data_IF_853526434685
#
_entry.id   IF_853526434685
#
_cell.length_a   1.000
_cell.length_b   1.000
_cell.length_c   1.000
_cell.angle_alpha   90.00
_cell.angle_beta   90.00
_cell.angle_gamma   90.00
#
_symmetry.space_group_name_H-M   'P 1'
#
loop_
_entity.id
_entity.type
_entity.pdbx_description
1 polymer ?
#
# COMPACT_ATOMS: atom_id res chain seq x y z
N UNK A 1 -2.02 15.92 -13.08
CA UNK A 1 -2.03 14.64 -11.53
C UNK A 1 -1.78 15.74 -10.30
N UNK A 2 -3.22 15.48 -9.63
CA UNK A 2 -3.19 16.45 -8.61
C UNK A 2 -1.66 15.61 -7.41
N UNK A 3 -1.04 16.28 -7.09
CA UNK A 3 0.12 15.75 -6.55
C UNK A 3 -0.48 16.25 -5.16
N UNK A 4 -0.94 14.55 -4.33
CA UNK A 4 -1.06 15.35 -2.76
C UNK A 4 -0.25 14.70 -2.08
N UNK A 5 0.48 15.63 -1.47
CA UNK A 5 1.82 15.04 -0.87
C UNK A 5 1.57 15.25 0.84
N UNK A 6 0.37 15.34 1.20
CA UNK A 6 -0.67 15.05 2.80
C UNK A 6 0.58 14.48 4.03
N UNK A 7 0.46 12.92 2.99
CA UNK A 7 1.05 12.19 3.57
C UNK A 7 2.29 11.62 3.55
N UNK A 8 3.11 12.37 2.63
CA UNK A 8 4.68 12.15 2.65
C UNK A 8 5.59 13.04 3.85
N UNK A 9 6.44 12.22 4.95
CA UNK A 9 7.51 12.44 5.55
C UNK A 9 8.53 13.58 4.69
N UNK A 10 8.68 14.55 5.51
CA UNK A 10 9.72 15.95 4.71
C UNK A 10 10.79 14.92 4.48
N UNK A 11 11.45 14.31 5.18
CA UNK A 11 12.87 13.19 5.64
C UNK A 11 12.83 12.56 4.39
N UNK A 12 11.76 11.76 3.97
CA UNK A 12 11.86 10.77 2.74
C UNK A 12 11.71 11.78 1.28
N UNK A 13 11.23 13.30 1.70
CA UNK A 13 11.35 14.09 0.22
C UNK A 13 13.06 14.26 0.38
N UNK A 14 13.52 14.51 0.90
CA UNK A 14 15.04 14.84 0.79
C UNK A 14 15.63 13.76 0.35
N UNK A 15 15.54 12.42 0.47
CA UNK A 15 16.02 11.06 0.11
C UNK A 15 15.70 11.18 -1.11
N UNK A 16 14.55 11.66 -2.39
CA UNK A 16 14.42 11.14 -3.91
C UNK A 16 15.19 12.33 -4.03
N UNK A 17 15.31 13.75 -3.30
CA UNK A 17 16.46 15.03 -3.99
C UNK A 17 17.60 13.82 -4.18
N UNK A 18 18.58 13.56 -3.50
CA UNK A 18 19.69 12.46 -3.07
C UNK A 18 19.31 11.60 -4.25
N UNK A 19 18.57 11.10 -4.68
CA UNK A 19 18.79 9.55 -5.57
C UNK A 19 18.57 10.57 -7.02
N UNK A 20 17.48 11.69 -6.76
CA UNK A 20 17.96 12.14 -8.12
C UNK A 20 19.05 12.51 -8.76
N UNK A 21 20.03 12.91 -7.65
CA UNK A 21 21.74 13.35 -8.26
C UNK A 21 22.05 12.13 -8.80
N UNK A 22 22.35 10.65 -7.46
CA UNK A 22 23.27 9.71 -8.32
C UNK A 22 22.28 9.08 -9.15
N UNK A 23 21.06 9.46 -9.46
CA UNK A 23 20.45 8.71 -10.55
C UNK A 23 21.09 9.56 -11.90
N UNK A 24 21.07 10.32 -11.87
CA UNK A 24 21.43 11.32 -13.21
C UNK A 24 22.80 11.10 -13.30
N UNK A 25 23.84 10.76 -11.91
CA UNK A 25 25.21 10.76 -12.51
C UNK A 25 25.30 9.46 -13.09
N UNK A 26 24.89 8.43 -13.09
CA UNK A 26 24.60 7.34 -12.98
C UNK A 26 24.20 7.09 -14.62
N UNK A 27 23.28 7.41 -15.09
CA UNK A 27 23.00 8.14 -15.94
C UNK A 27 23.48 8.67 -17.15
N UNK A 28 24.54 9.37 -16.88
CA UNK A 28 25.50 10.28 -17.43
C UNK A 28 26.88 9.15 -18.03
N UNK A 29 27.53 8.23 -16.80
CA UNK A 29 28.08 7.49 -17.08
C UNK A 29 27.57 6.35 -17.92
N UNK A 30 26.51 5.17 -17.74
CA UNK A 30 25.81 4.66 -18.55
C UNK A 30 26.21 5.35 -19.90
N UNK A 31 25.59 6.85 -20.30
CA UNK A 31 25.19 7.20 -22.05
C UNK A 31 27.05 6.98 -22.38
N UNK A 32 28.65 7.63 -21.14
CA UNK A 32 29.39 7.54 -21.78
C UNK A 32 30.20 5.82 -22.31
N UNK A 33 29.78 4.94 -21.22
CA UNK A 33 30.10 3.95 -21.43
C UNK A 33 29.38 3.20 -23.22
N UNK A 34 28.54 3.67 -23.32
CA UNK A 34 27.50 3.06 -24.25
C UNK A 34 27.74 3.97 -25.44
N UNK A 35 28.38 4.85 -25.43
CA UNK A 35 28.28 5.94 -27.15
C UNK A 35 26.95 6.85 -26.71
N UNK A 36 26.46 7.13 -25.83
CA UNK A 36 24.88 7.85 -26.27
C UNK A 36 25.22 9.30 -26.06
N UNK A 37 24.85 10.10 -27.35
CA UNK A 37 24.84 11.67 -26.65
C UNK A 37 23.91 12.30 -25.48
N UNK A 38 23.09 11.54 -24.85
CA UNK A 38 22.09 12.57 -24.33
C UNK A 38 21.36 11.00 -23.16
N UNK A 39 21.27 11.20 -21.72
CA UNK A 39 20.75 10.08 -21.01
C UNK A 39 19.70 10.72 -20.97
N UNK A 40 18.61 10.04 -20.94
CA UNK A 40 17.08 10.39 -20.82
C UNK A 40 16.63 11.34 -19.66
N UNK A 41 16.14 12.26 -19.75
CA UNK A 41 15.61 13.56 -18.81
C UNK A 41 14.46 13.03 -18.06
N UNK A 42 14.88 12.21 -17.00
CA UNK A 42 13.86 11.68 -16.03
C UNK A 42 12.66 12.83 -15.71
N UNK A 43 13.24 13.96 -14.98
CA UNK A 43 12.40 15.48 -15.19
C UNK A 43 11.74 16.01 -16.34
N UNK A 44 11.85 15.75 -17.22
CA UNK A 44 11.28 16.12 -18.63
C UNK A 44 9.17 16.21 -18.17
N UNK A 45 8.45 16.83 -18.55
CA UNK A 45 7.24 17.24 -18.35
C UNK A 45 6.68 17.29 -17.01
N UNK A 46 7.65 17.39 -16.19
CA UNK A 46 7.41 17.42 -14.37
C UNK A 46 6.90 19.18 -14.24
N UNK A 47 6.16 19.91 -13.67
CA UNK A 47 5.86 20.81 -13.54
C UNK A 47 6.96 21.74 -12.60
N UNK A 48 7.23 22.40 -12.64
CA UNK A 48 8.19 23.42 -11.37
C UNK A 48 7.81 24.41 -10.30
N UNK A 49 6.16 23.69 -10.50
CA UNK A 49 5.26 24.53 -9.67
C UNK A 49 4.01 23.77 -9.00
N UNK A 50 3.93 23.56 -7.77
CA UNK A 50 2.64 22.37 -7.26
C UNK A 50 1.95 23.31 -6.65
N UNK A 51 0.40 23.45 -6.65
CA UNK A 51 -0.59 24.06 -6.04
C UNK A 51 -0.28 24.34 -4.21
N UNK A 52 -0.28 25.44 -3.99
CA UNK A 52 -0.39 25.99 -2.36
C UNK A 52 1.33 25.92 -2.05
N UNK A 53 1.74 25.45 -3.38
CA UNK A 53 3.43 26.10 -2.74
C UNK A 53 3.82 26.98 -3.65
N UNK A 54 4.23 28.11 -2.98
CA UNK A 54 4.36 29.27 -3.78
C UNK A 54 5.78 29.20 -3.64
N UNK A 55 6.57 29.68 -4.94
CA UNK A 55 8.14 30.25 -4.90
C UNK A 55 8.67 31.74 -4.80
N UNK A 56 7.75 32.36 -4.48
CA UNK A 56 7.89 33.70 -5.09
C UNK A 56 8.84 34.73 -3.91
N UNK A 57 9.38 33.95 -2.97
CA UNK A 57 10.61 34.24 -2.24
C UNK A 57 11.57 33.85 -2.44
N UNK A 58 11.98 32.74 -3.44
CA UNK A 58 12.73 31.29 -3.36
C UNK A 58 12.67 30.62 -2.46
N UNK A 59 12.18 30.76 -1.49
CA UNK A 59 12.07 29.85 0.11
C UNK A 59 11.41 28.61 -0.02
N UNK A 60 11.05 27.93 -1.37
CA UNK A 60 10.35 26.62 -1.52
C UNK A 60 11.20 25.63 -2.47
N UNK A 61 12.32 26.42 -2.86
CA UNK A 61 12.92 26.08 -4.00
C UNK A 61 13.25 24.56 -3.66
N UNK A 62 13.85 24.01 -2.75
CA UNK A 62 14.43 22.76 -2.10
C UNK A 62 13.32 22.07 -2.20
N UNK A 63 12.44 22.46 -1.90
CA UNK A 63 10.97 21.71 -1.17
C UNK A 63 10.19 21.14 -3.00
N UNK A 64 10.22 22.08 -3.53
CA UNK A 64 10.15 21.95 -5.07
C UNK A 64 10.66 20.85 -5.91
N UNK A 65 11.91 21.00 -5.75
CA UNK A 65 13.13 20.02 -6.34
C UNK A 65 12.91 18.22 -5.65
N UNK A 66 12.71 18.35 -4.40
CA UNK A 66 12.43 17.32 -3.57
C UNK A 66 10.94 16.11 -4.49
N UNK A 67 10.25 17.24 -4.58
CA UNK A 67 8.75 17.03 -5.16
C UNK A 67 8.84 16.58 -6.54
N UNK A 68 9.65 17.21 -7.19
CA UNK A 68 9.81 17.08 -8.65
C UNK A 68 10.58 15.56 -8.84
N UNK A 69 11.67 15.41 -7.85
CA UNK A 69 12.95 14.15 -7.59
C UNK A 69 11.37 12.85 -7.40
N UNK A 70 10.94 12.76 -6.43
CA UNK A 70 9.77 11.76 -6.21
C UNK A 70 8.85 11.40 -7.25
N UNK A 71 8.10 12.97 -7.85
CA UNK A 71 7.71 12.29 -9.11
C UNK A 71 8.33 11.86 -10.60
N UNK A 72 9.36 12.32 -10.70
CA UNK A 72 10.04 11.58 -11.81
C UNK A 72 10.81 10.29 -10.69
N UNK A 73 10.50 9.77 -9.76
CA UNK A 73 11.14 8.61 -9.54
C UNK A 73 9.68 7.25 -9.84
N UNK A 74 8.71 8.02 -9.39
CA UNK A 74 7.27 7.00 -9.00
C UNK A 74 5.96 7.23 -9.49
N UNK A 75 6.39 8.18 -11.08
CA UNK A 75 5.28 7.84 -12.12
C UNK A 75 5.16 7.00 -13.18
N UNK A 76 4.29 6.94 -13.62
CA UNK A 76 4.32 5.80 -14.81
C UNK A 76 5.76 6.29 -15.64
N UNK A 77 6.06 4.79 -15.98
CA UNK A 77 8.01 4.23 -16.48
C UNK A 77 8.60 5.63 -16.17
N UNK A 78 8.20 5.78 -14.53
CA UNK A 78 9.47 6.04 -13.54
C UNK A 78 10.39 5.12 -13.30
N UNK A 79 11.92 5.26 -13.07
CA UNK A 79 12.74 4.38 -12.94
C UNK A 79 12.33 3.54 -11.60
N UNK A 80 11.84 3.85 -10.83
CA UNK A 80 11.16 3.56 -9.27
C UNK A 80 10.34 2.22 -10.06
N UNK A 81 8.97 2.92 -10.55
CA UNK A 81 7.74 2.46 -10.63
C UNK A 81 8.00 1.09 -11.90
N UNK A 82 8.68 1.68 -13.12
CA UNK A 82 8.85 0.70 -13.70
C UNK A 82 9.51 -0.90 -13.15
N UNK A 83 10.75 -0.28 -12.69
CA UNK A 83 11.61 -1.43 -11.74
C UNK A 83 11.03 -2.46 -11.26
N UNK A 84 10.70 -1.78 -10.00
CA UNK A 84 10.04 -2.48 -9.29
C UNK A 84 8.41 -2.23 -8.76
N UNK A 85 7.94 -1.28 -8.83
CA UNK A 85 6.68 -1.34 -8.50
C UNK A 85 5.46 -2.23 -9.86
N UNK A 86 5.95 -2.10 -10.51
CA UNK A 86 5.06 -2.44 -12.26
C UNK A 86 5.38 -4.26 -11.95
N UNK A 87 5.81 -5.16 -11.24
CA UNK A 87 6.34 -6.14 -10.74
C UNK A 87 5.08 -6.91 -9.59
N UNK A 88 4.42 -6.01 -8.63
CA UNK A 88 3.50 -5.92 -7.48
C UNK A 88 2.31 -6.56 -8.51
N UNK A 89 1.26 -7.32 -7.76
CA UNK A 89 -0.36 -7.11 -8.59
C UNK A 89 -1.02 -6.30 -7.93
N UNK A 90 -1.86 -5.60 -8.23
CA UNK A 90 -3.07 -5.12 -7.40
C UNK A 90 -3.89 -5.95 -6.78
N UNK A 91 -4.41 -6.90 -7.15
CA UNK A 91 -5.18 -8.27 -6.30
C UNK A 91 -4.27 -9.63 -6.92
N UNK A 92 -4.27 -10.16 -5.64
CA UNK A 92 -3.35 -11.11 -5.08
C UNK A 92 -4.05 -12.45 -4.33
N UNK A 93 -4.37 -13.37 -4.96
CA UNK A 93 -4.66 -14.50 -4.28
C UNK A 93 -3.98 -15.62 -4.36
N UNK A 94 -4.12 -15.90 -2.73
CA UNK A 94 -3.20 -16.66 -2.34
C UNK A 94 -3.91 -18.11 -1.45
N UNK A 95 -4.10 -18.92 -1.62
CA UNK A 95 -5.03 -20.19 -0.75
C UNK A 95 -5.90 -19.88 -0.84
N UNK A 96 -6.71 -19.34 0.49
CA UNK A 96 -8.39 -19.21 0.61
C UNK A 96 -8.04 -17.27 0.70
N UNK A 97 -6.77 -16.78 0.82
CA UNK A 97 -6.69 -14.90 0.86
C UNK A 97 -7.08 -14.54 -0.35
N UNK A 98 -7.72 -13.26 -0.24
CA UNK A 98 -7.66 -12.38 -1.43
C UNK A 98 -7.24 -11.29 -0.52
N UNK A 99 -6.18 -10.74 -1.32
CA UNK A 99 -5.34 -9.65 -0.85
C UNK A 99 -5.77 -8.29 -1.87
N UNK A 100 -5.80 -6.80 -1.56
CA UNK A 100 -6.05 -5.90 -2.28
C UNK A 100 -6.11 -4.93 -1.15
N UNK A 101 -5.63 -3.68 -2.08
CA UNK A 101 -5.47 -2.40 -0.80
C UNK A 101 -6.78 -1.58 -0.14
N UNK A 102 -7.85 -1.35 -1.26
CA UNK A 102 -8.93 -1.01 -0.89
C UNK A 102 -10.00 -1.58 -0.34
N UNK A 103 -10.13 -3.28 -1.60
CA UNK A 103 -10.95 -3.64 -1.24
C UNK A 103 -11.93 -4.49 -2.99
N UNK A 104 -12.21 -4.73 -2.86
CA UNK A 104 -13.09 -5.65 -4.41
C UNK A 104 -14.70 -5.17 -4.32
N UNK A 105 -15.56 -5.40 -5.83
CA UNK A 105 -17.00 -5.04 -5.66
C UNK A 105 -17.34 -6.22 -6.69
N UNK A 106 -18.29 -6.79 -7.17
CA UNK A 106 -18.53 -8.10 -8.12
C UNK A 106 -17.99 -7.96 -9.27
N UNK A 107 -18.55 -6.39 -9.44
CA UNK A 107 -17.91 -6.22 -10.90
C UNK A 107 -16.42 -5.90 -11.10
N UNK A 108 -15.44 -5.68 -10.42
CA UNK A 108 -14.11 -6.06 -10.59
C UNK A 108 -13.58 -7.27 -10.80
N UNK A 109 -14.29 -8.25 -10.12
CA UNK A 109 -14.06 -9.89 -10.44
C UNK A 109 -14.84 -10.04 -11.58
N UNK A 110 -15.94 -10.02 -12.27
CA UNK A 110 -16.36 -9.56 -13.40
C UNK A 110 -15.96 -9.08 -14.73
N UNK A 111 -14.95 -8.41 -14.13
CA UNK A 111 -13.73 -7.68 -14.94
C UNK A 111 -12.53 -8.43 -14.74
N UNK A 112 -12.32 -8.97 -14.26
CA UNK A 112 -11.10 -10.04 -14.51
C UNK A 112 -10.22 -10.01 -13.70
N UNK A 113 -9.71 -10.17 -12.09
CA UNK A 113 -8.62 -10.06 -11.35
C UNK A 113 -7.04 -10.19 -12.10
N UNK A 114 -7.06 -10.84 -12.71
CA UNK A 114 -5.67 -11.01 -14.07
C UNK A 114 -5.54 -9.46 -14.93
N UNK A 115 -7.01 -9.55 -15.30
CA UNK A 115 -6.84 -8.60 -16.23
C UNK A 115 -6.69 -6.81 -15.95
N UNK A 116 -7.03 -6.78 -14.15
CA UNK A 116 -6.84 -5.59 -14.04
C UNK A 116 -5.61 -5.58 -13.56
N UNK A 117 -4.89 -6.74 -12.87
CA UNK A 117 -3.34 -6.94 -12.79
C UNK A 117 -2.38 -6.31 -13.88
N UNK A 118 -2.76 -6.96 -15.28
CA UNK A 118 -2.13 -6.38 -16.19
C UNK A 118 -2.23 -5.24 -16.48
N UNK A 119 -3.53 -4.77 -16.83
CA UNK A 119 -3.70 -3.32 -17.10
C UNK A 119 -2.95 -2.33 -16.17
N UNK A 120 -2.93 -2.49 -14.79
CA UNK A 120 -1.95 -1.29 -14.07
C UNK A 120 -0.68 -2.26 -14.04
N UNK A 121 -0.54 -2.95 -14.52
CA UNK A 121 1.13 -3.16 -14.52
C UNK A 121 1.81 -2.15 -16.54
N UNK A 122 0.68 -2.58 -17.12
CA UNK A 122 0.72 -1.88 -18.46
C UNK A 122 1.10 0.11 -18.49
N UNK A 123 -0.05 0.62 -17.27
CA UNK A 123 0.19 1.55 -17.10
C UNK A 123 1.13 2.39 -16.17
N UNK A 124 1.50 1.26 -15.13
CA UNK A 124 2.82 1.70 -14.32
C UNK A 124 4.16 1.78 -15.37
N UNK A 125 4.01 0.67 -16.27
CA UNK A 125 5.08 0.56 -17.35
C UNK A 125 4.98 1.14 -18.60
N UNK A 126 4.49 2.24 -18.33
CA UNK A 126 4.16 3.67 -19.18
C UNK A 126 3.49 2.96 -20.58
N UNK A 127 3.16 1.63 -20.58
CA UNK A 127 2.11 1.33 -22.01
C UNK A 127 0.78 1.88 -21.91
N UNK A 128 0.15 1.86 -20.71
CA UNK A 128 -1.05 2.08 -20.79
C UNK A 128 -1.47 3.80 -21.29
N UNK A 129 -2.48 4.29 -21.28
CA UNK A 129 -2.84 6.00 -21.29
C UNK A 129 -2.00 6.66 -20.57
N UNK A 130 -2.75 8.00 -20.48
CA UNK A 130 -1.65 9.10 -19.96
C UNK A 130 -2.54 8.95 -17.98
N UNK A 131 -3.77 8.29 -18.08
CA UNK A 131 -4.32 8.27 -16.69
C UNK A 131 -4.64 6.67 -16.06
N UNK A 132 -4.09 6.42 -15.29
CA UNK A 132 -4.38 4.75 -14.13
C UNK A 132 -6.09 4.98 -15.06
N UNK A 133 -5.69 3.57 -14.76
CA UNK A 133 -7.58 2.68 -15.19
C UNK A 133 -8.49 3.14 -13.99
N UNK A 134 -9.90 3.03 -14.72
CA UNK A 134 -10.89 3.63 -13.93
C UNK A 134 -10.85 3.19 -12.57
N UNK A 135 -11.32 2.00 -12.80
CA UNK A 135 -11.14 1.27 -11.18
C UNK A 135 -10.15 1.16 -10.43
N UNK A 136 -9.29 2.40 -10.37
CA UNK A 136 -7.68 2.53 -10.13
C UNK A 136 -7.98 3.88 -9.23
N UNK A 137 -9.14 4.94 -9.44
CA UNK A 137 -9.18 6.31 -9.39
C UNK A 137 -10.47 6.66 -8.74
N UNK A 138 -11.72 5.90 -8.90
CA UNK A 138 -12.92 5.94 -8.36
C UNK A 138 -12.94 5.58 -6.71
N UNK A 139 -14.07 6.41 -6.12
CA UNK A 139 -14.38 5.93 -4.63
C UNK A 139 -14.57 4.38 -4.56
N UNK A 140 -15.41 3.57 -5.38
CA UNK A 140 -15.15 2.04 -5.76
C UNK A 140 -14.86 1.80 -6.65
N UNK A 141 -13.46 2.31 -6.88
CA UNK A 141 -12.16 1.49 -7.41
C UNK A 141 -11.49 0.73 -6.11
N UNK A 142 -10.43 -0.20 -6.57
CA UNK A 142 -9.93 -1.56 -5.80
C UNK A 142 -8.84 -0.76 -4.93
N UNK A 143 -8.23 0.68 -5.23
CA UNK A 143 -7.88 1.22 -4.20
C UNK A 143 -8.55 1.74 -3.63
N UNK A 144 -9.75 2.19 -3.56
CA UNK A 144 -10.35 3.85 -2.91
C UNK A 144 -11.54 3.03 -2.09
N UNK A 145 -12.12 1.65 -2.32
CA UNK A 145 -13.14 1.15 -1.65
C UNK A 145 -12.78 1.62 -0.32
N UNK A 146 -13.72 1.94 0.75
CA UNK A 146 -13.88 1.47 1.75
C UNK A 146 -15.52 0.66 2.36
N UNK A 147 -15.82 0.09 2.10
CA UNK A 147 -17.29 -0.64 2.01
C UNK A 147 -17.17 -1.33 3.48
N UNK A 148 -15.88 -2.44 2.68
CA UNK A 148 -15.79 -3.49 3.76
C UNK A 148 -14.71 -3.02 4.71
N UNK A 149 -13.80 -2.13 5.05
CA UNK A 149 -12.87 -1.40 5.81
C UNK A 149 -13.39 0.27 6.52
N UNK A 150 -14.34 0.09 6.52
CA UNK A 150 -14.97 1.29 7.34
C UNK A 150 -16.03 1.11 8.58
N UNK A 151 -15.98 1.61 9.54
CA UNK A 151 -17.00 1.44 10.87
C UNK A 151 -17.10 0.59 10.98
N UNK A 152 -18.56 -0.05 11.93
CA UNK A 152 -18.45 -1.02 12.97
C UNK A 152 -19.47 -1.93 11.71
N UNK A 153 -20.61 -1.69 10.87
CA UNK A 153 -21.53 -2.41 10.13
C UNK A 153 -20.62 -2.43 8.66
N UNK A 154 -20.19 -3.99 8.77
CA UNK A 154 -20.02 -4.40 7.27
C UNK A 154 -21.15 -5.11 6.54
N UNK A 155 -21.22 -4.70 5.51
CA UNK A 155 -21.85 -5.45 4.16
C UNK A 155 -21.42 -6.88 4.27
N UNK A 156 -21.44 -7.99 4.95
CA UNK A 156 -21.43 -9.36 4.97
C UNK A 156 -21.84 -10.16 3.82
N UNK A 157 -23.14 -9.74 3.54
CA UNK A 157 -24.07 -10.44 2.57
C UNK A 157 -22.84 -10.32 1.28
N UNK A 158 -22.81 -9.12 1.15
CA UNK A 158 -22.13 -8.36 -0.55
C UNK A 158 -20.49 -9.41 -0.32
N UNK A 159 -19.98 -9.36 0.53
CA UNK A 159 -18.50 -9.75 0.79
C UNK A 159 -18.76 -11.47 0.38
N UNK A 160 -19.94 -12.41 1.41
CA UNK A 160 -19.38 -13.63 0.92
C UNK A 160 -20.25 -14.01 -0.45
N UNK A 161 -21.18 -13.47 -1.07
CA UNK A 161 -21.57 -12.99 -2.17
C UNK A 161 -20.50 -13.47 -3.42
N UNK A 162 -19.62 -11.57 -3.07
CA UNK A 162 -18.29 -11.71 -3.67
C UNK A 162 -17.32 -12.99 -3.46
N UNK A 163 -17.11 -13.33 -2.23
CA UNK A 163 -15.96 -14.53 -2.28
C UNK A 163 -16.20 -15.72 -2.77
N UNK A 164 -17.36 -16.08 -2.50
CA UNK A 164 -18.40 -17.03 -3.23
C UNK A 164 -17.97 -17.16 -5.22
N UNK A 165 -17.48 -16.05 -5.50
CA UNK A 165 -17.11 -15.93 -7.37
C UNK A 165 -15.23 -16.37 -7.79
N UNK A 166 -14.98 -16.22 -6.44
CA UNK A 166 -13.41 -16.20 -6.45
C UNK A 166 -13.14 -17.87 -5.96
N UNK A 167 -12.13 -18.62 -6.91
CA UNK A 167 -12.31 -20.08 -6.57
C UNK A 167 -11.30 -19.91 -5.19
N UNK A 168 -12.28 -20.83 -4.18
CA UNK A 168 -11.59 -20.97 -3.19
C UNK A 168 -11.41 -20.10 -2.30
N UNK A 169 -11.61 -18.61 -2.58
CA UNK A 169 -11.47 -17.91 -1.49
C UNK A 169 -12.56 -17.73 -0.46
N UNK A 170 -12.32 -17.67 1.09
CA UNK A 170 -13.01 -17.56 2.30
C UNK A 170 -12.85 -16.09 2.88
N UNK A 171 -11.78 -15.18 2.13
CA UNK A 171 -11.85 -14.27 2.95
C UNK A 171 -10.92 -13.20 1.86
N UNK A 172 -10.94 -11.22 2.28
CA UNK A 172 -10.45 -10.62 1.45
C UNK A 172 -9.63 -9.68 3.11
N UNK A 173 -8.82 -9.62 2.62
CA UNK A 173 -7.46 -8.87 3.44
C UNK A 173 -7.09 -7.46 2.82
N UNK A 174 -7.37 -6.36 3.47
CA UNK A 174 -7.57 -5.22 3.29
C UNK A 174 -6.39 -3.76 4.38
N UNK A 175 -6.08 -2.98 3.87
CA UNK A 175 -5.61 -2.12 3.77
C UNK A 175 -6.57 -0.33 3.56
N UNK A 176 -5.94 0.15 3.25
CA UNK A 176 -6.33 1.81 2.73
C UNK A 176 -7.25 2.88 3.81
N UNK A 177 -7.68 2.14 4.79
CA UNK A 177 -8.71 2.38 5.67
C UNK A 177 -8.34 2.21 7.29
N UNK A 178 -7.31 3.89 7.90
CA UNK A 178 -6.48 3.31 9.35
C UNK A 178 -7.95 3.04 10.14
N UNK A 179 -7.03 1.57 10.91
CA UNK A 179 -7.54 0.60 12.13
C UNK A 179 -7.16 1.42 13.16
N UNK A 180 -7.57 2.22 13.85
CA UNK A 180 -7.37 2.74 15.05
C UNK A 180 -7.31 1.75 16.65
N UNK A 181 -7.98 0.51 16.24
CA UNK A 181 -7.71 -0.45 17.17
C UNK A 181 -7.11 -1.35 17.02
N UNK A 182 -6.24 -1.44 16.16
CA UNK A 182 -5.44 -2.56 15.61
C UNK A 182 -5.96 -3.57 14.53
N UNK A 183 -5.14 -3.89 13.95
CA UNK A 183 -5.71 -5.20 13.01
C UNK A 183 -6.91 -5.45 13.79
N UNK A 184 -8.14 -6.03 12.94
CA UNK A 184 -9.36 -6.82 13.47
C UNK A 184 -10.45 -7.50 11.80
N UNK A 185 -10.62 -8.44 12.15
CA UNK A 185 -11.82 -9.26 11.63
C UNK A 185 -13.25 -8.72 11.71
N UNK A 186 -14.17 -8.94 10.54
CA UNK A 186 -15.74 -8.38 10.36
C UNK A 186 -16.09 -9.29 9.61
N UNK A 187 -17.50 -9.77 9.70
CA UNK A 187 -18.14 -10.60 9.00
C UNK A 187 -17.51 -12.16 9.19
N UNK A 188 -17.44 -12.75 10.39
CA UNK A 188 -16.54 -14.06 10.77
C UNK A 188 -15.34 -14.33 10.05
N UNK A 189 -14.43 -13.42 10.45
CA UNK A 189 -12.82 -12.75 9.89
C UNK A 189 -13.08 -13.24 8.11
N UNK A 190 -14.39 -13.16 7.37
CA UNK A 190 -14.03 -12.89 5.96
C UNK A 190 -13.97 -11.73 5.32
N UNK A 191 -13.71 -10.06 5.86
CA UNK A 191 -13.10 -9.09 6.08
C UNK A 191 -12.05 -8.62 7.10
N UNK A 192 -10.40 -8.75 6.77
CA UNK A 192 -9.24 -8.55 7.71
C UNK A 192 -9.08 -7.10 7.02
N UNK A 193 -8.71 -6.19 8.41
CA UNK A 193 -8.73 -4.87 8.13
C UNK A 193 -7.19 -4.73 8.84
N UNK A 194 -6.24 -4.69 7.75
CA UNK A 194 -4.93 -4.47 8.41
C UNK A 194 -3.98 -3.53 8.45
N UNK A 195 -4.70 -2.47 7.83
CA UNK A 195 -4.12 -0.75 8.09
C UNK A 195 -3.80 -0.29 9.19
N UNK A 196 -2.79 -0.06 10.07
CA UNK A 196 -2.93 0.25 11.41
C UNK A 196 -2.12 1.47 11.17
N UNK A 197 -1.66 1.98 10.46
CA UNK A 197 -1.85 4.08 9.94
C UNK A 197 0.16 3.76 10.48
N UNK A 198 0.98 3.24 10.60
CA UNK A 198 1.89 2.78 11.49
C UNK A 198 3.26 4.21 10.92
N UNK A 199 3.05 4.66 9.98
CA UNK A 199 3.99 5.81 8.82
C UNK A 199 3.63 6.84 10.02
N UNK A 200 4.07 7.94 10.09
CA UNK A 200 4.16 9.26 10.94
C UNK A 200 3.33 9.89 9.98
N UNK A 201 3.22 9.85 8.45
CA UNK A 201 2.45 10.41 7.88
C UNK A 201 0.58 10.08 7.92
N UNK A 202 0.66 9.01 8.60
CA UNK A 202 -0.72 8.34 8.33
C UNK A 202 -1.17 8.01 10.01
N UNK A 203 -0.72 8.23 10.96
CA UNK A 203 -1.08 8.36 11.93
C UNK A 203 -0.41 8.04 13.22
N UNK A 204 0.96 7.49 12.79
CA UNK A 204 2.32 6.86 13.89
C UNK A 204 1.83 5.32 14.89
N UNK A 205 0.71 5.08 14.19
CA UNK A 205 0.51 3.67 14.76
C UNK A 205 1.25 2.47 14.95
N UNK A 206 0.96 2.21 16.22
CA UNK A 206 2.19 0.91 16.75
C UNK A 206 2.33 0.32 15.45
N UNK A 207 3.31 -1.07 14.92
CA UNK A 207 3.17 -2.54 14.06
C UNK A 207 2.75 -3.10 14.85
N UNK A 208 1.81 -3.93 13.93
CA UNK A 208 1.26 -5.45 13.68
C UNK A 208 1.48 -5.99 12.58
N UNK A 209 1.50 -7.30 13.29
CA UNK A 209 1.46 -8.35 11.93
C UNK A 209 0.34 -9.21 11.75
N UNK A 210 -0.61 -9.49 10.64
CA UNK A 210 -1.06 -10.45 10.58
C UNK A 210 -0.07 -11.94 9.43
N UNK A 211 -0.15 -13.08 11.04
CA UNK A 211 0.28 -13.94 10.61
C UNK A 211 -0.75 -14.79 10.24
N UNK A 212 -0.75 -15.71 8.99
CA UNK A 212 -1.22 -16.60 8.11
C UNK A 212 -0.99 -17.92 7.89
N UNK A 213 -1.44 -19.20 8.77
CA UNK A 213 -0.59 -20.40 8.61
C UNK A 213 -1.06 -21.37 7.20
N UNK A 214 -0.42 -22.37 7.52
CA UNK A 214 -1.07 -23.12 6.52
C UNK A 214 -2.44 -23.53 6.43
N UNK A 215 -2.66 -23.72 7.79
CA UNK A 215 -4.25 -24.47 8.28
C UNK A 215 -5.55 -22.94 8.13
N UNK A 216 -5.27 -22.06 7.65
CA UNK A 216 -5.98 -20.86 7.67
C UNK A 216 -6.06 -19.96 8.74
N UNK A 217 -5.12 -20.43 9.77
CA UNK A 217 -5.47 -19.75 10.96
C UNK A 217 -4.45 -18.60 10.46
N UNK A 218 -5.34 -17.51 11.46
CA UNK A 218 -5.01 -16.02 11.43
C UNK A 218 -4.50 -15.67 13.22
N UNK A 219 -3.66 -15.13 12.88
CA UNK A 219 -2.54 -14.41 14.64
C UNK A 219 -2.29 -13.46 14.21
N UNK A 220 -2.39 -12.31 14.92
CA UNK A 220 -2.57 -11.29 15.46
C UNK A 220 -0.80 -10.44 15.95
N UNK A 221 0.29 -10.39 15.48
CA UNK A 221 1.54 -10.07 16.06
C UNK A 221 1.54 -8.66 16.94
N UNK A 222 1.16 -8.29 17.84
CA UNK A 222 1.26 -6.97 17.83
C UNK A 222 1.62 -6.67 19.83
N UNK A 223 2.26 -5.52 19.82
CA UNK A 223 3.04 -4.79 21.57
C UNK A 223 2.09 -3.78 21.53
N UNK A 224 0.64 -3.45 20.99
CA UNK A 224 -0.29 -2.99 20.79
C UNK A 224 -0.75 -2.87 22.51
N UNK A 225 -0.91 -1.90 23.53
CA UNK A 225 -1.56 -2.49 25.04
C UNK A 225 -3.22 -2.60 24.62
N UNK A 226 -3.96 -2.13 23.96
CA UNK A 226 -4.86 -2.35 23.65
C UNK A 226 -5.96 -3.49 23.81
N UNK A 227 -4.61 -4.00 22.64
CA UNK A 227 -4.77 -6.03 22.74
C UNK A 227 -5.19 -6.71 24.09
N UNK A 228 -3.63 -6.47 25.18
CA UNK A 228 -3.79 -6.97 26.37
C UNK A 228 -4.96 -6.61 27.11
N UNK A 229 -5.96 -5.80 27.16
CA UNK A 229 -6.91 -5.60 28.09
C UNK A 229 -8.06 -6.54 27.48
N UNK A 230 -8.01 -6.62 26.02
CA UNK A 230 -9.20 -7.05 25.69
C UNK A 230 -9.07 -8.65 26.21
N UNK A 231 -8.21 -9.01 25.87
CA UNK A 231 -7.19 -10.56 26.22
C UNK A 231 -7.74 -10.94 27.49
N UNK A 232 -7.58 -10.08 28.64
CA UNK A 232 -7.88 -10.70 30.02
C UNK A 232 -9.81 -10.50 30.18
N UNK A 233 -10.08 -9.66 29.20
CA UNK A 233 -11.36 -10.06 29.20
C UNK A 233 -12.43 -11.23 28.66
N UNK A 234 -11.46 -11.93 27.81
CA UNK A 234 -12.30 -12.53 26.95
C UNK A 234 -12.12 -14.14 27.92
N UNK A 235 -10.77 -14.22 28.81
CA UNK A 235 -10.64 -15.35 29.00
C UNK A 235 -11.22 -15.94 29.82
N UNK A 236 -12.59 -15.08 30.45
CA UNK A 236 -13.81 -16.06 31.39
C UNK A 236 -15.15 -16.23 30.63
N UNK A 237 -14.89 -16.40 29.33
CA UNK A 237 -15.57 -17.21 28.17
C UNK A 237 -15.29 -17.73 27.14
N UNK A 238 -15.93 -18.62 27.42
CA UNK A 238 -15.81 -19.71 26.19
C UNK A 238 -15.08 -19.48 25.01
N UNK A 239 -13.95 -20.19 24.42
CA UNK A 239 -13.36 -20.32 23.37
C UNK A 239 -14.21 -20.64 21.94
N UNK A 240 -14.83 -19.55 21.68
CA UNK A 240 -15.36 -19.91 20.10
C UNK A 240 -13.76 -19.59 19.10
N UNK A 241 -13.56 -20.74 18.64
CA UNK A 241 -12.36 -20.72 17.42
C UNK A 241 -12.20 -19.40 16.41
N UNK A 242 -11.06 -18.59 16.78
CA UNK A 242 -11.22 -17.18 15.80
C UNK A 242 -10.04 -16.33 17.00
N UNK A 243 -9.35 -15.88 16.06
CA UNK A 243 -7.90 -15.21 16.35
C UNK A 243 -7.75 -15.22 17.65
N UNK A 244 -6.58 -16.20 17.11
CA UNK A 244 -5.43 -16.04 18.24
C UNK A 244 -4.68 -14.95 18.41
N UNK A 245 -4.22 -14.26 19.79
CA UNK A 245 -3.58 -13.94 19.57
C UNK A 245 -2.47 -14.45 20.61
N UNK A 246 -0.93 -14.37 20.70
CA UNK A 246 0.32 -14.76 20.73
C UNK A 246 0.91 -13.64 21.33
N UNK A 247 1.19 -13.25 22.51
CA UNK A 247 2.00 -12.27 22.79
C UNK A 247 3.47 -13.15 22.86
N UNK A 248 4.73 -13.05 22.89
CA UNK A 248 5.43 -12.92 23.28
C UNK A 248 6.27 -13.11 24.97
N UNK A 249 6.45 -13.42 25.89
CA UNK A 249 6.26 -14.19 27.12
C UNK A 249 7.73 -13.65 27.58
N UNK A 250 8.55 -13.15 26.39
CA UNK A 250 9.82 -12.20 27.06
C UNK A 250 9.94 -11.40 25.66
N UNK A 251 10.51 -10.07 26.10
CA UNK A 251 10.82 -8.88 25.00
C UNK A 251 11.12 -8.92 24.02
N UNK A 252 11.60 -8.25 22.81
CA UNK A 252 11.71 -8.42 21.71
C UNK A 252 13.75 -8.80 21.56
N UNK A 253 13.94 -9.59 21.55
CA UNK A 253 15.01 -10.55 21.23
C UNK A 253 15.42 -9.78 20.13
N UNK A 254 16.44 -8.82 20.02
CA UNK A 254 17.22 -8.59 18.93
C UNK A 254 17.86 -9.32 18.20
N UNK A 255 17.64 -9.44 17.37
CA UNK A 255 18.15 -10.22 15.55
C UNK A 255 18.90 -9.48 15.20
N UNK A 256 20.67 -9.56 15.58
CA UNK A 256 21.65 -8.55 15.26
C UNK A 256 21.66 -9.60 13.40
N UNK A 257 21.15 -8.61 12.96
CA UNK A 257 21.71 -8.82 11.16
C UNK A 257 22.90 -8.53 11.31
N UNK A 258 24.28 -9.78 11.13
CA UNK A 258 25.03 -9.45 10.68
C UNK A 258 25.67 -9.14 9.15
N UNK A 259 26.13 -8.12 9.12
CA UNK A 259 26.58 -7.65 7.60
C UNK A 259 27.24 -8.24 6.92
#
# INVERSE_FOLDING_TARGET
MESDFRFVDKSGLKEFRVWAEWYRIGQLMKGLCEGLESPRDVFKEIPFSFRGIDNENGNNEALIQELRARIAALRPNGPISARFLSRNVTVLVIGDSVFVHGGLLPKHVEYGLQRINEEVRDWINGLGGERAPGYCRRPDGVLWLRKFSRGKNCDCETLEHLLATIPGSKRMIMGHTIQKIGINGVCDNQAIRIDVGMSKGCGNGLPEVLEISENSGLRILTSNPLYQDKYKASSHSERKEGFGLLFPEQGPKQVEVKA
#
